data_IF_222703964606
#
_entry.id   IF_222703964606
#
_cell.length_a   1.000
_cell.length_b   1.000
_cell.length_c   1.000
_cell.angle_alpha   90.00
_cell.angle_beta   90.00
_cell.angle_gamma   90.00
#
_symmetry.space_group_name_H-M   'P 1'
#
loop_
_entity.id
_entity.type
_entity.pdbx_description
1 polymer ?
#
# COMPACT_ATOMS: atom_id res chain seq x y z
N UNK A 1 3.06 -77.36 27.14
CA UNK A 1 3.78 -76.05 27.69
C UNK A 1 4.10 -75.54 27.27
N UNK A 2 3.48 -74.55 26.35
CA UNK A 2 2.86 -73.58 25.28
C UNK A 2 1.53 -72.94 25.10
N UNK A 3 1.30 -71.40 25.30
CA UNK A 3 0.00 -71.15 25.77
C UNK A 3 -0.38 -71.02 26.92
N UNK A 4 0.65 -69.50 27.89
CA UNK A 4 0.20 -68.22 28.18
C UNK A 4 0.76 -67.06 28.68
N UNK A 5 1.22 -66.35 27.29
CA UNK A 5 2.01 -64.84 27.77
C UNK A 5 2.04 -64.14 26.64
N UNK A 6 0.30 -63.81 25.98
CA UNK A 6 -0.24 -63.04 25.30
C UNK A 6 -1.49 -62.42 26.00
N UNK A 7 -1.54 -61.54 26.89
CA UNK A 7 -2.80 -61.28 27.38
C UNK A 7 -2.20 -60.48 28.90
N UNK A 8 -1.46 -59.06 28.62
CA UNK A 8 -1.56 -58.40 29.31
C UNK A 8 -0.85 -56.83 29.20
N UNK A 9 -1.67 -56.49 27.58
CA UNK A 9 -1.58 -55.33 26.60
C UNK A 9 -2.75 -54.83 26.39
N UNK A 10 -3.92 -54.96 27.02
CA UNK A 10 -5.25 -54.20 26.47
C UNK A 10 -5.89 -53.70 28.02
N UNK A 11 -5.14 -52.84 29.23
CA UNK A 11 -6.20 -52.28 29.92
C UNK A 11 -5.30 -50.75 30.49
N UNK A 12 -4.47 -49.80 29.52
CA UNK A 12 -4.45 -48.67 30.12
C UNK A 12 -5.83 -47.96 29.83
N UNK A 13 -6.37 -47.86 31.13
CA UNK A 13 -7.35 -46.52 31.20
C UNK A 13 -7.38 -45.63 30.57
N UNK A 14 -8.04 -45.13 30.26
CA UNK A 14 -8.74 -44.17 29.22
C UNK A 14 -9.09 -43.34 30.19
N UNK A 15 -8.95 -42.51 31.06
CA UNK A 15 -8.70 -41.21 31.55
C UNK A 15 -8.99 -40.24 30.67
N UNK A 16 -10.34 -40.62 29.68
CA UNK A 16 -10.37 -39.14 28.81
C UNK A 16 -10.83 -37.97 30.15
N UNK A 17 -9.94 -37.60 30.50
CA UNK A 17 -10.48 -35.83 30.85
C UNK A 17 -11.33 -35.33 30.09
N UNK A 18 -12.29 -35.04 30.44
CA UNK A 18 -13.38 -34.35 29.91
C UNK A 18 -12.54 -32.81 29.74
N UNK A 19 -11.95 -32.48 29.14
CA UNK A 19 -10.92 -31.08 28.78
C UNK A 19 -12.28 -30.87 27.27
N UNK A 20 -13.07 -29.86 28.08
CA UNK A 20 -14.31 -29.01 27.04
C UNK A 20 -13.90 -28.69 25.58
N UNK A 21 -14.04 -29.69 24.80
CA UNK A 21 -13.89 -29.42 23.55
C UNK A 21 -14.34 -28.02 23.16
N UNK A 22 -13.06 -27.10 22.85
CA UNK A 22 -13.42 -25.61 22.31
C UNK A 22 -13.72 -26.14 20.92
N UNK A 23 -14.44 -25.88 20.11
CA UNK A 23 -15.21 -26.04 18.89
C UNK A 23 -14.42 -24.79 17.72
N UNK A 24 -14.06 -25.11 16.53
CA UNK A 24 -13.80 -23.92 15.79
C UNK A 24 -14.80 -23.22 15.21
N UNK A 25 -14.17 -22.05 15.43
CA UNK A 25 -14.53 -21.16 14.66
C UNK A 25 -14.99 -21.16 12.72
N UNK A 26 -16.20 -21.31 12.33
CA UNK A 26 -17.05 -21.93 11.51
C UNK A 26 -17.81 -20.82 10.21
N UNK A 27 -17.56 -20.67 8.70
CA UNK A 27 -18.46 -19.60 8.23
C UNK A 27 -20.14 -20.28 8.42
N UNK A 28 -20.07 -21.69 8.11
CA UNK A 28 -22.15 -22.08 8.39
C UNK A 28 -22.45 -21.44 9.35
N UNK A 29 -23.35 -20.92 8.83
CA UNK A 29 -24.51 -20.15 9.31
C UNK A 29 -24.07 -18.77 9.34
N UNK A 30 -23.16 -18.26 7.84
CA UNK A 30 -23.00 -16.62 8.31
C UNK A 30 -24.36 -16.51 7.40
N UNK A 31 -24.77 -14.66 7.39
CA UNK A 31 -26.01 -14.26 6.92
C UNK A 31 -27.54 -15.28 7.26
N UNK A 32 -27.62 -16.29 7.72
CA UNK A 32 -28.99 -16.53 8.19
C UNK A 32 -29.08 -16.79 9.76
N UNK A 33 -27.76 -17.26 10.63
CA UNK A 33 -28.34 -17.46 12.00
C UNK A 33 -27.03 -16.65 13.06
N UNK A 34 -26.13 -16.24 12.26
CA UNK A 34 -25.26 -15.24 12.27
C UNK A 34 -24.05 -14.18 11.48
N UNK A 35 -24.22 -13.00 11.83
CA UNK A 35 -23.78 -11.96 11.31
C UNK A 35 -21.92 -12.51 10.93
N UNK A 36 -21.35 -12.31 9.87
CA UNK A 36 -20.19 -12.56 9.98
C UNK A 36 -19.37 -11.05 8.75
N UNK A 37 -17.79 -11.14 9.29
CA UNK A 37 -16.84 -10.40 8.89
C UNK A 37 -15.44 -11.54 8.44
N UNK A 38 -15.58 -11.29 7.39
CA UNK A 38 -14.57 -12.47 6.97
C UNK A 38 -14.08 -11.82 5.20
N UNK A 39 -12.59 -11.77 4.98
CA UNK A 39 -12.12 -12.00 3.23
C UNK A 39 -12.75 -12.70 2.81
N UNK A 40 -12.92 -12.20 1.02
CA UNK A 40 -13.49 -13.53 0.26
C UNK A 40 -13.69 -14.33 -0.31
N UNK A 41 -11.87 -14.44 -0.30
CA UNK A 41 -10.99 -15.72 0.21
C UNK A 41 -10.63 -16.64 1.14
N UNK A 42 -12.01 -16.66 2.23
CA UNK A 42 -12.47 -17.19 3.30
C UNK A 42 -12.92 -18.79 3.31
N UNK A 43 -12.63 -20.04 3.69
CA UNK A 43 -13.36 -21.16 4.28
C UNK A 43 -12.77 -21.38 5.53
N UNK A 44 -13.64 -22.64 6.36
CA UNK A 44 -13.51 -23.13 7.10
C UNK A 44 -12.06 -23.74 7.05
N UNK A 45 -11.72 -24.52 6.20
CA UNK A 45 -10.10 -24.77 6.51
C UNK A 45 -8.87 -23.89 6.28
N UNK A 46 -8.91 -22.62 5.18
CA UNK A 46 -8.46 -21.11 5.27
C UNK A 46 -8.89 -20.21 5.34
N UNK A 47 -8.99 -19.57 6.16
CA UNK A 47 -9.35 -18.14 6.65
C UNK A 47 -7.99 -17.38 7.23
N UNK A 48 -8.20 -16.03 6.74
CA UNK A 48 -6.58 -15.20 7.13
C UNK A 48 -6.98 -14.65 8.40
N UNK A 49 -8.21 -13.75 8.46
CA UNK A 49 -9.64 -13.63 9.86
C UNK A 49 -10.74 -13.87 9.02
N UNK A 50 -11.38 -13.96 10.93
CA UNK A 50 -12.78 -14.24 10.36
C UNK A 50 -13.67 -13.56 11.59
N UNK A 51 -14.38 -13.10 11.77
CA UNK A 51 -15.44 -12.81 12.94
C UNK A 51 -16.74 -12.95 12.79
N UNK A 52 -17.29 -13.55 13.54
CA UNK A 52 -18.76 -14.26 13.70
C UNK A 52 -19.67 -13.23 14.42
N UNK A 53 -21.01 -12.72 14.60
CA UNK A 53 -21.16 -12.77 16.12
C UNK A 53 -22.70 -13.26 15.84
N UNK A 54 -23.58 -13.22 16.93
CA UNK A 54 -24.77 -13.47 16.83
C UNK A 54 -25.48 -13.34 18.34
N UNK A 55 -26.79 -13.10 18.28
CA UNK A 55 -27.62 -12.53 19.79
C UNK A 55 -27.75 -14.02 20.76
N UNK A 56 -27.56 -14.22 21.45
CA UNK A 56 -28.18 -14.87 22.70
C UNK A 56 -28.53 -14.28 24.21
N UNK A 57 -29.24 -15.06 24.56
CA UNK A 57 -29.90 -15.34 26.14
C UNK A 57 -29.19 -15.86 26.82
N UNK A 58 -28.66 -15.29 28.13
CA UNK A 58 -28.31 -16.04 29.09
C UNK A 58 -28.91 -15.20 30.29
N UNK A 59 -29.23 -16.07 31.61
CA UNK A 59 -29.72 -15.60 32.75
C UNK A 59 -31.13 -14.14 32.48
N UNK A 60 -31.55 -14.63 31.62
CA UNK A 60 -32.81 -13.55 31.10
C UNK A 60 -32.07 -12.42 30.73
N UNK A 61 -30.72 -12.30 30.34
CA UNK A 61 -30.30 -11.09 29.85
C UNK A 61 -29.83 -11.03 28.18
N UNK A 62 -30.07 -10.07 27.09
CA UNK A 62 -29.45 -10.54 26.62
C UNK A 62 -27.73 -9.97 26.06
N UNK A 63 -26.69 -11.16 25.76
CA UNK A 63 -25.69 -10.68 25.11
C UNK A 63 -25.43 -11.10 23.40
N UNK A 64 -24.16 -10.54 22.98
CA UNK A 64 -24.17 -10.64 21.86
C UNK A 64 -22.57 -11.96 22.08
N UNK A 65 -22.74 -13.19 21.10
CA UNK A 65 -21.39 -13.96 21.55
C UNK A 65 -20.89 -13.67 20.23
N UNK A 66 -19.49 -13.67 20.41
CA UNK A 66 -18.27 -12.98 19.23
C UNK A 66 -17.77 -14.12 19.45
N UNK A 67 -17.79 -14.52 18.10
CA UNK A 67 -16.50 -15.73 17.29
C UNK A 67 -15.49 -14.74 16.83
N UNK A 68 -14.18 -14.62 17.12
CA UNK A 68 -12.81 -14.23 16.24
C UNK A 68 -12.07 -15.52 16.00
N UNK A 69 -11.20 -15.61 14.75
CA UNK A 69 -10.71 -16.62 14.35
C UNK A 69 -9.17 -15.56 13.29
N UNK A 70 -8.06 -16.10 13.52
CA UNK A 70 -7.04 -15.38 12.54
C UNK A 70 -5.84 -15.46 13.03
N UNK A 71 -5.19 -15.64 11.73
CA UNK A 71 -3.77 -16.19 11.87
C UNK A 71 -3.03 -15.24 12.55
N UNK A 72 -2.26 -15.51 13.14
CA UNK A 72 -0.93 -14.25 13.88
C UNK A 72 0.52 -14.35 13.35
N UNK A 73 1.31 -13.23 13.25
CA UNK A 73 2.60 -13.24 12.72
C UNK A 73 3.43 -14.01 13.20
N UNK A 74 3.55 -12.96 14.72
CA UNK A 74 4.01 -13.40 15.99
C UNK A 74 3.63 -14.64 16.75
N UNK A 75 4.27 -15.49 17.91
CA UNK A 75 3.41 -15.69 18.85
C UNK A 75 2.41 -15.14 19.82
N UNK A 76 2.88 -14.12 20.00
CA UNK A 76 2.26 -13.12 20.62
C UNK A 76 1.53 -11.59 19.96
N UNK A 77 0.43 -12.09 19.91
CA UNK A 77 -0.66 -10.77 18.84
C UNK A 77 -1.93 -10.95 19.46
N UNK A 78 -3.00 -10.70 19.26
CA UNK A 78 -3.96 -10.09 19.06
C UNK A 78 -5.17 -9.88 17.95
N UNK A 79 -6.39 -9.82 18.52
CA UNK A 79 -7.26 -10.15 17.00
C UNK A 79 -8.94 -9.22 18.21
N UNK A 80 -8.99 -7.97 17.68
CA UNK A 80 -9.90 -7.01 17.58
C UNK A 80 -11.00 -6.82 16.63
N UNK A 81 -12.23 -6.47 17.56
CA UNK A 81 -13.43 -5.81 16.53
C UNK A 81 -13.80 -4.50 17.55
N UNK A 82 -14.12 -3.43 16.33
CA UNK A 82 -14.10 -2.44 17.16
C UNK A 82 -15.70 -1.79 16.21
N UNK A 83 -16.59 -0.99 17.48
CA UNK A 83 -17.65 -0.88 17.14
C UNK A 83 -17.86 0.73 17.00
N UNK A 84 -17.84 1.64 15.57
CA UNK A 84 -17.50 2.67 15.53
C UNK A 84 -19.10 3.43 14.85
N UNK A 85 -19.17 5.19 14.97
CA UNK A 85 -20.52 5.70 14.53
C UNK A 85 -19.94 6.30 13.34
N UNK A 86 -18.37 6.19 12.95
CA UNK A 86 -17.99 6.33 11.84
C UNK A 86 -16.87 5.22 11.32
N UNK A 87 -16.91 5.67 9.75
CA UNK A 87 -15.39 4.78 9.49
C UNK A 87 -14.27 4.96 9.70
N UNK A 88 -13.97 6.31 10.51
CA UNK A 88 -12.40 6.81 10.75
C UNK A 88 -12.05 6.32 12.24
N UNK A 89 -12.76 5.03 13.07
CA UNK A 89 -12.87 4.92 14.54
C UNK A 89 -12.58 6.06 15.46
N UNK A 90 -12.69 7.15 15.37
CA UNK A 90 -12.33 8.22 16.00
C UNK A 90 -12.68 8.00 17.62
N UNK A 91 -13.68 7.71 18.06
CA UNK A 91 -14.08 6.68 19.17
C UNK A 91 -15.34 5.29 19.18
N UNK A 92 -14.63 4.40 19.77
CA UNK A 92 -14.76 3.42 19.32
C UNK A 92 -15.43 2.41 20.78
N UNK A 93 -16.34 1.06 20.96
CA UNK A 93 -15.88 0.43 21.68
C UNK A 93 -15.07 -0.92 20.68
N UNK A 94 -14.73 -1.96 21.83
CA UNK A 94 -13.64 -2.39 21.14
C UNK A 94 -13.80 -4.05 22.01
N UNK A 95 -13.59 -4.89 21.40
CA UNK A 95 -14.12 -6.37 22.44
C UNK A 95 -13.04 -7.52 21.16
N UNK A 96 -12.41 -8.14 21.78
CA UNK A 96 -11.21 -8.86 21.38
C UNK A 96 -10.80 -9.86 22.03
N UNK A 97 -10.07 -10.74 21.67
CA UNK A 97 -8.44 -11.70 22.33
C UNK A 97 -7.18 -11.66 21.85
N UNK A 98 -5.97 -11.91 22.77
CA UNK A 98 -4.67 -11.64 22.89
C UNK A 98 -4.38 -13.37 23.15
N UNK A 99 -3.35 -13.80 22.44
CA UNK A 99 -2.35 -14.57 23.07
C UNK A 99 -1.22 -14.46 23.51
N UNK A 100 -1.14 -14.72 25.08
CA UNK A 100 0.58 -14.20 26.02
C UNK A 100 1.61 -14.87 25.51
N UNK A 101 2.70 -14.75 24.77
CA UNK A 101 3.55 -15.51 23.96
C UNK A 101 4.43 -16.53 25.33
N UNK A 102 4.48 -15.84 26.56
CA UNK A 102 5.21 -15.70 27.57
C UNK A 102 4.65 -16.90 28.42
N UNK A 103 3.16 -16.90 28.82
CA UNK A 103 2.35 -17.30 29.77
C UNK A 103 1.54 -18.44 28.55
N UNK A 104 1.35 -18.72 27.30
CA UNK A 104 0.18 -19.23 26.84
C UNK A 104 -0.87 -19.07 26.72
N UNK A 105 -1.07 -18.16 27.63
CA UNK A 105 -3.33 -17.89 27.98
C UNK A 105 -3.67 -16.96 26.98
N UNK A 106 -4.46 -17.21 26.57
CA UNK A 106 -5.04 -16.29 25.94
C UNK A 106 -6.78 -16.14 26.52
N UNK A 107 -6.66 -14.56 26.21
CA UNK A 107 -7.78 -13.69 27.00
C UNK A 107 -8.32 -13.08 26.29
N UNK A 108 -10.36 -13.00 26.48
CA UNK A 108 -10.68 -12.07 25.93
C UNK A 108 -10.65 -10.39 26.71
N UNK A 109 -10.75 -9.59 26.31
CA UNK A 109 -10.99 -8.13 26.87
C UNK A 109 -12.24 -7.33 25.65
N UNK A 110 -13.05 -6.07 26.83
CA UNK A 110 -13.85 -5.87 26.30
C UNK A 110 -13.32 -4.11 26.68
N UNK A 111 -13.18 -3.09 26.25
CA UNK A 111 -12.54 -1.90 26.13
C UNK A 111 -13.94 -0.99 25.70
N UNK A 112 -12.83 0.34 24.90
CA UNK A 112 -13.30 1.78 24.00
C UNK A 112 -11.76 2.33 24.03
N UNK A 113 -12.19 2.78 23.15
CA UNK A 113 -10.95 3.55 22.50
C UNK A 113 -11.07 5.07 21.98
N UNK A 114 -10.48 5.91 22.65
CA UNK A 114 -10.85 7.66 22.56
C UNK A 114 -9.35 8.30 21.86
N UNK A 115 -9.32 7.68 20.83
CA UNK A 115 -8.05 7.80 19.56
C UNK A 115 -6.76 7.88 19.88
N UNK A 116 -6.58 8.06 20.81
CA UNK A 116 -4.85 7.37 21.45
C UNK A 116 -4.41 6.09 21.28
N UNK A 117 -5.43 5.38 22.61
CA UNK A 117 -4.90 3.96 23.13
C UNK A 117 -6.32 3.57 23.49
N UNK A 118 -6.20 2.14 23.39
CA UNK A 118 -6.82 1.48 24.07
C UNK A 118 -7.57 1.46 25.76
N UNK A 119 -8.67 1.88 26.28
CA UNK A 119 -9.10 1.43 27.93
C UNK A 119 -9.77 0.55 27.81
N UNK A 120 -9.05 -0.54 28.32
CA UNK A 120 -9.83 -1.58 29.18
C UNK A 120 -11.32 -1.37 30.03
N UNK A 121 -12.52 -2.11 30.24
CA UNK A 121 -13.45 -1.73 31.30
C UNK A 121 -12.17 -2.89 32.37
N UNK A 122 -12.57 -2.12 33.42
CA UNK A 122 -12.14 -2.46 34.48
C UNK A 122 -12.82 -2.60 35.65
N UNK A 123 -14.59 -2.04 35.31
CA UNK A 123 -15.32 -2.08 36.50
C UNK A 123 -16.14 -3.44 37.25
N UNK A 124 -16.75 -2.73 37.86
CA UNK A 124 -17.79 -3.95 39.26
C UNK A 124 -18.34 -4.73 38.26
N UNK A 125 -18.92 -4.21 36.81
CA UNK A 125 -19.93 -5.68 36.27
C UNK A 125 -19.34 -6.16 35.56
N UNK A 126 -18.68 -7.57 36.53
CA UNK A 126 -17.84 -8.57 36.06
C UNK A 126 -18.66 -9.69 35.19
N UNK A 127 -20.26 -9.22 34.58
CA UNK A 127 -20.44 -9.97 33.51
C UNK A 127 -20.60 -9.07 32.34
N UNK A 128 -20.22 -7.56 32.33
CA UNK A 128 -20.04 -7.26 31.33
C UNK A 128 -19.50 -8.25 29.85
N UNK A 129 -18.46 -9.16 30.24
CA UNK A 129 -17.85 -10.11 28.99
C UNK A 129 -17.37 -11.66 30.12
N UNK A 130 -18.37 -12.36 29.69
CA UNK A 130 -18.05 -13.68 29.72
C UNK A 130 -17.54 -14.47 28.09
N UNK A 131 -16.01 -14.71 29.40
CA UNK A 131 -15.07 -15.90 28.19
C UNK A 131 -14.46 -16.82 29.13
N UNK A 132 -15.81 -17.71 30.01
CA UNK A 132 -15.51 -19.10 30.46
C UNK A 132 -16.67 -19.82 30.82
N UNK A 133 -16.73 -21.00 30.78
CA UNK A 133 -18.10 -22.04 30.38
C UNK A 133 -17.85 -22.41 29.01
N UNK A 134 -18.63 -23.52 28.82
CA UNK A 134 -19.45 -24.05 27.75
C UNK A 134 -18.91 -23.88 26.50
N UNK A 135 -17.56 -24.22 25.88
CA UNK A 135 -17.62 -23.65 23.90
C UNK A 135 -16.83 -22.26 24.08
N UNK A 136 -16.88 -21.81 25.08
CA UNK A 136 -16.85 -20.48 25.62
C UNK A 136 -15.01 -19.94 25.82
N UNK A 137 -14.04 -18.92 26.02
CA UNK A 137 -12.57 -19.00 26.32
C UNK A 137 -11.83 -18.82 24.56
N UNK A 138 -10.39 -19.08 24.38
CA UNK A 138 -9.81 -19.47 23.70
C UNK A 138 -8.85 -20.01 23.53
N UNK A 139 -7.90 -20.31 21.99
CA UNK A 139 -6.96 -21.38 21.86
C UNK A 139 -5.79 -20.77 20.67
N UNK A 140 -4.40 -21.17 21.25
CA UNK A 140 -3.86 -20.78 20.29
C UNK A 140 -3.50 -21.97 19.36
N UNK A 141 -3.29 -22.40 18.25
CA UNK A 141 -2.57 -23.04 17.63
C UNK A 141 -1.16 -22.69 17.16
N UNK A 142 -0.02 -23.23 17.59
CA UNK A 142 1.21 -22.56 17.48
C UNK A 142 1.79 -23.53 15.81
N UNK A 143 0.87 -24.40 15.24
CA UNK A 143 0.97 -24.88 13.96
C UNK A 143 1.33 -23.93 12.47
N UNK A 144 -0.35 -23.42 13.08
CA UNK A 144 -0.62 -22.88 11.55
C UNK A 144 -0.49 -21.12 12.44
N UNK A 145 0.03 -21.11 13.51
CA UNK A 145 -0.47 -19.98 14.00
C UNK A 145 -1.50 -18.90 14.58
N UNK A 146 -2.72 -20.18 14.61
CA UNK A 146 -4.24 -19.76 14.43
C UNK A 146 -4.17 -19.14 15.89
N UNK A 147 -5.06 -17.80 15.98
CA UNK A 147 -5.67 -17.68 17.19
C UNK A 147 -7.48 -17.50 16.86
N UNK A 148 -7.97 -17.93 17.97
CA UNK A 148 -9.48 -18.01 17.70
C UNK A 148 -9.76 -17.80 19.50
N UNK A 149 -11.08 -16.99 19.26
CA UNK A 149 -11.64 -17.06 21.20
C UNK A 149 -13.35 -16.94 20.48
N UNK A 150 -13.87 -17.42 20.91
CA UNK A 150 -15.51 -17.33 21.77
C UNK A 150 -16.01 -16.84 22.98
N UNK A 151 -16.21 -15.47 23.11
CA UNK A 151 -16.85 -14.89 24.19
C UNK A 151 -18.07 -14.19 24.07
N UNK A 152 -18.96 -14.14 25.27
CA UNK A 152 -20.22 -13.24 25.51
C UNK A 152 -20.06 -12.09 25.94
N UNK A 153 -20.66 -10.95 25.32
CA UNK A 153 -20.78 -9.52 26.02
C UNK A 153 -21.99 -8.98 25.65
N UNK A 154 -22.16 -8.54 27.06
CA UNK A 154 -23.70 -7.85 27.57
C UNK A 154 -24.28 -6.65 26.27
N UNK A 155 -25.63 -6.97 25.33
CA UNK A 155 -25.86 -6.06 24.83
C UNK A 155 -25.56 -4.77 25.24
N UNK A 156 -26.29 -4.34 26.42
CA UNK A 156 -26.07 -3.00 26.69
C UNK A 156 -25.14 -3.02 27.99
N UNK A 157 -24.32 -2.54 28.33
CA UNK A 157 -23.25 -2.75 29.25
C UNK A 157 -24.03 -1.99 30.39
N UNK A 158 -23.70 -1.78 31.59
CA UNK A 158 -24.40 -1.15 32.82
C UNK A 158 -23.53 -0.02 33.38
N UNK A 159 -22.17 0.49 33.17
CA UNK A 159 -21.65 1.18 33.09
C UNK A 159 -21.14 1.74 32.07
N UNK A 160 -20.74 2.74 31.54
CA UNK A 160 -20.14 3.62 30.61
C UNK A 160 -20.44 3.39 29.09
N UNK A 161 -21.76 3.31 29.10
CA UNK A 161 -22.54 2.70 27.90
C UNK A 161 -22.01 3.73 26.82
N UNK A 162 -21.77 4.88 26.80
CA UNK A 162 -21.14 5.78 25.75
C UNK A 162 -20.04 4.87 24.95
N UNK A 163 -19.25 4.69 26.28
CA UNK A 163 -17.99 4.08 25.64
C UNK A 163 -17.61 3.24 25.22
N UNK A 164 -18.32 2.06 25.91
CA UNK A 164 -18.50 0.70 25.15
C UNK A 164 -19.24 0.26 24.52
N UNK A 165 -20.00 1.48 24.37
CA UNK A 165 -21.26 1.58 22.91
C UNK A 165 -22.35 0.36 23.21
N UNK A 166 -23.76 0.98 23.23
CA UNK A 166 -24.98 0.19 23.62
C UNK A 166 -25.28 -0.61 21.88
N UNK A 167 -24.90 -1.86 21.99
CA UNK A 167 -25.38 -2.55 20.76
C UNK A 167 -27.02 -2.99 20.71
N UNK A 168 -27.83 -2.55 21.73
CA UNK A 168 -29.46 -2.94 21.14
C UNK A 168 -29.76 -2.57 19.92
N UNK A 169 -30.77 -2.11 19.22
CA UNK A 169 -31.51 -1.76 18.59
C UNK A 169 -32.07 -0.48 18.97
N UNK A 170 -32.01 0.75 18.33
CA UNK A 170 -32.11 1.60 17.26
C UNK A 170 -30.57 1.01 16.62
N UNK A 171 -29.51 0.98 17.54
CA UNK A 171 -28.09 1.66 17.57
C UNK A 171 -27.34 0.60 16.15
N UNK A 172 -26.74 1.41 15.22
CA UNK A 172 -25.98 0.49 14.08
C UNK A 172 -24.19 1.45 14.13
N UNK A 173 -23.65 0.01 13.80
CA UNK A 173 -22.19 0.83 14.27
C UNK A 173 -21.57 -0.13 12.81
N UNK A 174 -20.30 1.11 12.60
CA UNK A 174 -19.65 0.61 11.56
C UNK A 174 -18.08 -0.42 12.47
N UNK A 175 -18.00 -1.73 11.67
CA UNK A 175 -17.41 -2.62 12.46
C UNK A 175 -16.05 -2.92 11.60
N UNK A 176 -14.90 -2.60 12.55
CA UNK A 176 -13.49 -2.83 11.68
C UNK A 176 -12.97 -3.84 12.65
N UNK A 177 -12.06 -4.86 11.71
CA UNK A 177 -11.63 -6.09 12.42
C UNK A 177 -9.86 -5.34 12.33
N UNK A 178 -9.23 -5.75 13.46
CA UNK A 178 -7.72 -5.31 13.36
C UNK A 178 -7.11 -6.94 14.16
N UNK A 179 -5.99 -6.98 13.38
CA UNK A 179 -4.71 -7.97 14.07
C UNK A 179 -3.51 -7.45 14.51
N UNK A 180 -2.98 -7.58 15.27
CA UNK A 180 -1.62 -7.10 15.58
C UNK A 180 -0.70 -8.13 16.67
N UNK A 181 0.91 -7.46 16.50
CA UNK A 181 1.38 -8.25 17.52
C UNK A 181 1.54 -7.37 19.32
N UNK A 182 1.43 -6.24 19.03
CA UNK A 182 1.19 -5.17 20.27
C UNK A 182 0.27 -5.92 21.06
N UNK A 183 0.99 -6.77 22.30
CA UNK A 183 -0.05 -7.46 23.26
C UNK A 183 0.65 -6.62 24.60
N UNK A 184 -0.23 -5.75 25.59
CA UNK A 184 -0.11 -4.91 26.22
C UNK A 184 -0.68 -5.88 27.54
N UNK A 185 0.34 -5.47 28.88
CA UNK A 185 0.08 -5.50 29.74
C UNK A 185 -1.68 -5.90 30.50
N UNK A 186 -2.30 -4.87 29.76
CA UNK A 186 -3.42 -4.67 30.40
C UNK A 186 -4.62 -5.31 29.31
N UNK A 187 -4.08 -5.94 27.88
CA UNK A 187 -4.48 -6.46 26.90
C UNK A 187 -3.82 -6.21 25.40
N UNK A 188 -5.10 -5.43 24.63
CA UNK A 188 -4.18 -5.61 22.97
C UNK A 188 -3.86 -4.10 22.61
N UNK A 189 -3.52 -3.30 21.92
CA UNK A 189 -2.96 -2.63 21.34
C UNK A 189 -4.56 -1.89 20.31
N UNK A 190 -4.86 -0.74 20.02
CA UNK A 190 -5.38 0.32 19.52
C UNK A 190 -5.85 -0.72 17.76
N UNK A 191 -7.22 -0.80 17.59
CA UNK A 191 -7.67 -0.97 16.67
C UNK A 191 -7.24 0.32 15.80
N UNK A 192 -6.87 0.38 14.36
CA UNK A 192 -6.34 1.54 13.59
C UNK A 192 -7.56 1.78 12.59
N UNK A 193 -7.97 2.95 12.06
CA UNK A 193 -8.96 3.97 10.71
C UNK A 193 -7.78 2.56 9.93
N UNK A 194 -8.41 2.50 8.46
CA UNK A 194 -8.10 0.91 8.23
C UNK A 194 -8.22 -0.56 8.03
N UNK A 195 -7.63 -0.62 9.59
CA UNK A 195 -7.78 -2.21 9.67
C UNK A 195 -7.39 -3.04 8.95
N UNK A 196 -7.45 -4.59 9.15
CA UNK A 196 -7.15 -5.59 8.16
C UNK A 196 -8.83 -5.35 7.06
N UNK A 197 -9.86 -4.82 8.13
CA UNK A 197 -11.20 -4.71 7.49
C UNK A 197 -11.94 -3.93 7.71
N UNK A 198 -12.63 -2.93 7.34
CA UNK A 198 -13.76 -2.11 7.67
C UNK A 198 -15.09 -2.23 7.15
N UNK A 199 -16.01 -2.65 7.45
CA UNK A 199 -17.23 -2.88 6.84
C UNK A 199 -17.73 -1.36 6.38
N UNK A 200 -18.05 -1.54 4.99
CA UNK A 200 -18.93 -0.11 4.26
C UNK A 200 -19.81 0.55 4.93
N UNK A 201 -20.89 -0.44 5.30
CA UNK A 201 -21.82 0.35 6.15
C UNK A 201 -22.23 -0.11 8.02
N UNK A 202 -23.28 1.09 8.04
CA UNK A 202 -23.44 0.34 9.68
C UNK A 202 -23.91 -0.69 9.98
N UNK A 203 -23.79 -1.57 10.77
CA UNK A 203 -24.52 -2.68 11.09
C UNK A 203 -25.63 -2.75 12.31
N UNK A 204 -26.67 -3.38 12.83
CA UNK A 204 -27.54 -3.61 13.61
C UNK A 204 -26.99 -5.22 14.05
N UNK A 205 -26.42 -4.82 15.16
CA UNK A 205 -24.93 -6.38 15.76
C UNK A 205 -26.50 -7.32 16.34
N UNK A 206 -27.08 -6.77 16.93
CA UNK A 206 -28.79 -7.57 17.41
C UNK A 206 -29.72 -7.78 16.38
N UNK A 207 -29.49 -7.83 14.98
CA UNK A 207 -30.51 -8.30 14.27
C UNK A 207 -30.72 -9.48 13.61
N UNK A 208 -31.88 -10.02 13.84
CA UNK A 208 -32.06 -11.29 13.47
C UNK A 208 -32.08 -11.62 11.80
N UNK A 209 -31.65 -10.42 11.21
CA UNK A 209 -31.96 -10.45 9.63
C UNK A 209 -30.07 -9.92 9.89
N UNK A 210 -29.49 -11.37 9.27
CA UNK A 210 -28.32 -11.24 9.00
C UNK A 210 -27.81 -10.91 7.68
N UNK A 211 -29.05 -11.16 6.83
CA UNK A 211 -28.99 -11.87 5.42
C UNK A 211 -28.02 -10.71 4.18
N UNK A 212 -27.66 -9.18 5.02
CA UNK A 212 -26.91 -8.45 4.27
C UNK A 212 -25.69 -8.21 4.62
N UNK A 213 -25.00 -8.99 5.13
CA UNK A 213 -24.00 -9.04 6.17
C UNK A 213 -22.98 -9.99 5.67
N UNK A 214 -22.71 -10.53 4.29
CA UNK A 214 -21.82 -11.06 3.76
C UNK A 214 -20.56 -10.20 2.43
N UNK A 215 -19.44 -10.47 2.38
CA UNK A 215 -18.81 -9.74 1.15
C UNK A 215 -18.26 -8.27 2.03
N UNK A 216 -17.00 -8.44 2.50
CA UNK A 216 -16.43 -7.30 2.59
C UNK A 216 -15.70 -6.60 0.51
N UNK A 217 -16.70 -5.37 0.90
CA UNK A 217 -15.97 -4.25 -0.14
C UNK A 217 -14.80 -4.23 0.05
N UNK A 218 -14.19 -5.00 -0.81
CA UNK A 218 -12.73 -4.88 -0.39
C UNK A 218 -12.03 -3.89 -1.72
N UNK A 219 -12.52 -2.71 -1.86
CA UNK A 219 -12.41 -1.43 -2.41
C UNK A 219 -10.97 -0.78 -1.13
N UNK A 220 -9.74 -0.91 -1.59
CA UNK A 220 -8.92 0.05 -0.97
C UNK A 220 -9.20 1.43 -0.57
N UNK A 221 -8.74 2.02 -0.12
CA UNK A 221 -9.15 3.45 0.07
C UNK A 221 -8.75 4.19 -0.86
N UNK A 222 -10.16 4.83 -1.69
CA UNK A 222 -10.42 5.81 -2.25
C UNK A 222 -9.11 6.50 -2.87
N UNK A 223 -8.42 7.24 -1.55
CA UNK A 223 -7.79 8.33 -1.47
C UNK A 223 -6.32 7.61 -2.06
N UNK A 224 -6.42 6.23 -0.77
CA UNK A 224 -4.94 5.52 -1.46
C UNK A 224 -4.62 4.81 -2.75
N UNK A 225 -5.64 4.19 -3.67
CA UNK A 225 -6.21 3.76 -4.78
C UNK A 225 -5.58 5.29 -5.46
N UNK A 226 -6.34 6.30 -5.50
CA UNK A 226 -5.76 7.35 -6.03
C UNK A 226 -3.83 8.01 -5.88
N UNK A 227 -3.46 7.35 -4.62
CA UNK A 227 -2.35 8.01 -4.05
C UNK A 227 -1.19 7.10 -5.54
N UNK A 228 -1.88 6.03 -5.42
CA UNK A 228 -1.31 4.90 -6.43
C UNK A 228 -1.27 5.33 -7.47
N UNK A 229 -2.31 5.69 -8.12
CA UNK A 229 -2.88 6.08 -9.67
C UNK A 229 -1.81 7.36 -9.71
N UNK A 230 -1.49 8.39 -9.20
CA UNK A 230 -0.74 9.77 -9.24
C UNK A 230 0.70 9.22 -9.37
N UNK A 231 1.53 8.11 -8.58
CA UNK A 231 2.40 8.08 -8.97
C UNK A 231 2.77 7.13 -9.78
N UNK A 232 1.89 6.34 -10.28
CA UNK A 232 2.14 5.27 -11.31
C UNK A 232 2.13 6.10 -12.59
N UNK A 233 1.30 7.70 -12.88
CA UNK A 233 1.36 8.33 -13.60
C UNK A 233 2.43 9.57 -13.73
N UNK A 234 2.51 9.95 -12.48
CA UNK A 234 4.18 10.67 -12.18
C UNK A 234 5.83 10.08 -12.76
N UNK A 235 5.67 8.60 -12.18
CA UNK A 235 7.08 7.81 -12.31
C UNK A 235 7.09 7.13 -13.29
N UNK A 236 5.94 5.79 -14.05
CA UNK A 236 6.23 5.16 -15.14
C UNK A 236 5.75 6.11 -16.37
N UNK A 237 4.90 6.67 -16.19
CA UNK A 237 4.82 7.81 -17.26
C UNK A 237 5.71 9.27 -17.51
N UNK A 238 5.32 10.43 -16.71
CA UNK A 238 6.30 11.49 -16.73
C UNK A 238 7.39 11.59 -16.92
N UNK A 239 7.83 10.92 -15.57
CA UNK A 239 9.80 10.45 -14.70
C UNK A 239 10.25 9.80 -16.38
N UNK A 240 9.61 8.36 -17.12
CA UNK A 240 10.18 7.64 -17.44
C UNK A 240 10.62 8.76 -19.07
N UNK A 241 9.70 9.11 -19.71
CA UNK A 241 9.69 9.57 -20.73
C UNK A 241 10.61 11.25 -20.72
N UNK A 242 10.60 11.92 -19.58
CA UNK A 242 11.09 13.11 -19.35
C UNK A 242 12.65 12.95 -19.49
N UNK A 243 13.22 11.54 -18.75
CA UNK A 243 14.60 10.98 -18.51
C UNK A 243 15.36 10.64 -20.13
N UNK A 244 14.65 10.26 -20.99
CA UNK A 244 15.17 9.70 -22.20
C UNK A 244 14.91 10.92 -22.99
N UNK A 245 14.00 11.77 -22.99
CA UNK A 245 14.38 12.47 -23.55
C UNK A 245 15.66 13.73 -23.59
N UNK A 246 15.90 14.07 -22.06
CA UNK A 246 16.92 14.99 -21.80
C UNK A 246 18.33 14.42 -21.50
N UNK A 247 18.45 12.77 -21.94
CA UNK A 247 19.64 12.23 -21.76
C UNK A 247 20.00 12.06 -23.60
N UNK A 248 19.16 11.41 -24.47
CA UNK A 248 19.05 11.06 -25.90
C UNK A 248 18.85 12.05 -26.88
N UNK A 249 18.08 12.85 -26.34
CA UNK A 249 16.98 13.45 -27.39
C UNK A 249 17.73 15.11 -27.43
N UNK A 250 18.64 15.74 -27.07
CA UNK A 250 18.98 16.95 -26.83
C UNK A 250 19.61 17.76 -28.30
N UNK A 251 19.46 17.05 -29.07
CA UNK A 251 20.16 17.77 -30.61
C UNK A 251 19.03 17.00 -32.09
N UNK A 252 18.09 16.38 -31.50
CA UNK A 252 16.92 15.81 -32.11
C UNK A 252 16.03 17.16 -32.89
N UNK A 253 16.10 18.16 -32.39
CA UNK A 253 15.39 19.14 -33.45
C UNK A 253 16.11 20.38 -32.97
N UNK A 254 17.41 20.84 -33.62
CA UNK A 254 18.02 21.79 -33.16
C UNK A 254 17.68 23.35 -34.32
N UNK A 255 16.48 23.24 -35.08
CA UNK A 255 16.04 24.34 -35.81
C UNK A 255 14.42 24.47 -34.87
N UNK A 256 14.11 23.83 -34.06
CA UNK A 256 12.80 24.03 -34.20
C UNK A 256 12.45 24.33 -32.32
N UNK A 257 11.69 25.19 -31.96
CA UNK A 257 11.65 25.62 -30.42
C UNK A 257 9.95 25.31 -30.29
N UNK A 258 9.71 24.96 -29.14
CA UNK A 258 8.73 25.05 -28.33
C UNK A 258 8.69 26.23 -27.05
N UNK A 259 7.70 26.69 -27.37
CA UNK A 259 7.32 27.66 -26.23
C UNK A 259 9.13 28.77 -26.08
N UNK A 260 9.40 29.48 -26.99
CA UNK A 260 10.72 29.85 -27.02
C UNK A 260 12.35 29.34 -26.81
N UNK A 261 11.82 28.10 -26.56
CA UNK A 261 13.23 27.02 -25.93
C UNK A 261 13.04 25.82 -27.05
N UNK A 262 14.44 25.06 -27.08
CA UNK A 262 14.76 23.80 -27.62
C UNK A 262 13.56 22.67 -27.26
N UNK A 263 13.41 22.09 -27.96
CA UNK A 263 12.02 21.07 -28.03
C UNK A 263 12.50 20.34 -26.84
N UNK A 264 13.58 19.60 -27.07
CA UNK A 264 13.97 18.87 -25.32
C UNK A 264 13.64 19.19 -24.18
N UNK A 265 14.29 20.10 -23.79
CA UNK A 265 14.45 21.03 -23.12
C UNK A 265 12.84 21.46 -22.27
N UNK A 266 11.80 22.06 -22.77
CA UNK A 266 10.69 22.10 -22.58
C UNK A 266 9.73 20.97 -22.33
N UNK A 267 10.10 20.17 -23.06
CA UNK A 267 9.51 18.75 -22.90
C UNK A 267 9.84 17.55 -22.12
N UNK A 268 11.10 18.03 -21.37
CA UNK A 268 11.59 17.79 -20.28
C UNK A 268 11.02 18.40 -18.97
N UNK A 269 11.41 20.25 -19.05
CA UNK A 269 10.60 20.74 -17.98
C UNK A 269 9.05 20.63 -17.31
N UNK A 270 8.14 20.51 -19.05
CA UNK A 270 6.69 20.01 -18.68
C UNK A 270 6.17 18.61 -18.09
N UNK A 271 7.34 17.36 -18.58
CA UNK A 271 7.02 16.42 -18.22
C UNK A 271 7.47 16.22 -16.39
N UNK A 272 8.64 16.67 -16.44
CA UNK A 272 9.77 16.66 -14.78
C UNK A 272 8.51 17.45 -14.02
N UNK A 273 8.22 18.57 -14.59
CA UNK A 273 7.01 19.63 -13.26
C UNK A 273 5.95 18.33 -13.28
N UNK A 274 5.61 17.77 -14.51
CA UNK A 274 4.24 17.28 -14.22
C UNK A 274 4.58 16.14 -13.22
N UNK A 275 5.46 15.24 -13.24
CA UNK A 275 5.60 14.41 -12.16
C UNK A 275 5.85 14.56 -10.44
N UNK A 276 6.50 15.96 -10.59
CA UNK A 276 6.68 16.96 -9.10
C UNK A 276 5.21 17.13 -9.04
N UNK A 277 4.26 17.73 -9.13
CA UNK A 277 2.80 17.76 -9.07
C UNK A 277 2.17 16.93 -8.82
N UNK A 278 2.16 15.95 -9.43
CA UNK A 278 1.70 14.62 -9.32
C UNK A 278 1.85 14.06 -8.40
N UNK A 279 3.53 13.71 -7.63
CA UNK A 279 3.80 13.50 -6.39
C UNK A 279 3.24 13.81 -5.28
N UNK A 280 3.52 15.18 -5.02
CA UNK A 280 3.19 16.27 -4.05
C UNK A 280 1.58 15.95 -3.77
N UNK A 281 0.49 15.68 -4.79
CA UNK A 281 -0.58 15.43 -4.24
C UNK A 281 -0.67 14.21 -3.88
N UNK A 282 0.06 13.58 -4.02
CA UNK A 282 -0.33 12.14 -4.13
C UNK A 282 0.13 11.77 -2.61
N UNK A 283 1.61 12.56 -1.75
CA UNK A 283 2.11 12.59 -0.83
C UNK A 283 0.90 12.74 0.02
N UNK A 284 0.09 14.25 -0.20
CA UNK A 284 -0.82 14.91 0.29
C UNK A 284 -1.62 14.39 0.77
N UNK A 285 -2.83 13.27 0.00
CA UNK A 285 -3.28 11.90 -0.18
C UNK A 285 -3.17 10.93 0.79
N UNK A 286 -1.75 10.72 0.88
CA UNK A 286 -1.26 9.59 1.82
C UNK A 286 -1.17 10.28 3.05
N UNK A 287 -0.92 11.52 3.64
CA UNK A 287 -0.61 12.14 4.91
C UNK A 287 -2.32 12.34 5.15
N UNK A 288 -3.32 12.70 4.71
CA UNK A 288 -4.81 12.92 5.24
C UNK A 288 -5.12 11.29 5.38
N UNK A 289 -4.55 10.55 4.83
CA UNK A 289 -5.46 8.89 5.13
C UNK A 289 -4.84 8.62 6.27
N UNK A 290 -3.57 9.03 6.41
CA UNK A 290 -2.84 8.49 7.91
C UNK A 290 -2.81 9.41 9.13
N UNK A 291 -3.35 10.32 8.73
CA UNK A 291 -3.87 12.18 9.83
C UNK A 291 -2.43 12.25 10.08
N UNK A 292 -1.52 11.89 9.27
CA UNK A 292 -0.11 12.66 9.76
C UNK A 292 1.16 11.45 9.02
N UNK A 293 1.96 11.07 9.81
CA UNK A 293 2.64 10.13 9.54
C UNK A 293 2.55 9.00 9.29
N UNK A 294 2.62 7.86 8.14
CA UNK A 294 2.46 6.39 8.87
C UNK A 294 2.99 5.53 9.88
N UNK A 295 2.24 5.12 10.28
CA UNK A 295 2.16 4.63 12.17
C UNK A 295 2.57 3.03 11.47
N UNK A 296 2.57 2.35 10.69
CA UNK A 296 2.92 1.05 10.34
C UNK A 296 4.47 0.51 10.94
N UNK A 297 4.49 -0.76 11.47
CA UNK A 297 5.44 -1.08 12.05
C UNK A 297 5.81 -2.50 11.35
N UNK A 298 5.00 -3.31 10.38
CA UNK A 298 5.28 -4.50 10.30
C UNK A 298 6.16 -4.36 8.70
N UNK A 299 7.31 -5.35 9.01
CA UNK A 299 7.88 -5.64 7.80
C UNK A 299 7.21 -6.32 6.38
N UNK A 300 7.41 -5.90 5.13
CA UNK A 300 8.25 -4.87 4.84
C UNK A 300 7.53 -3.92 4.83
N UNK A 301 6.00 -3.47 4.96
CA UNK A 301 4.99 -2.68 5.05
C UNK A 301 5.76 -1.27 5.02
N UNK A 302 6.71 -1.10 6.28
CA UNK A 302 7.12 0.36 7.22
C UNK A 302 7.87 0.92 6.36
N UNK A 303 8.65 0.01 5.21
CA UNK A 303 9.78 0.41 4.46
C UNK A 303 9.28 1.29 3.66
N UNK A 304 8.31 1.25 2.71
CA UNK A 304 7.33 2.51 1.66
C UNK A 304 7.10 3.49 1.82
N UNK A 305 6.52 3.97 3.39
CA UNK A 305 6.37 5.22 3.83
C UNK A 305 8.26 5.81 4.05
N UNK A 306 9.19 5.44 4.31
CA UNK A 306 10.18 5.52 4.50
C UNK A 306 11.09 6.03 2.90
N UNK A 307 10.98 4.57 2.37
CA UNK A 307 11.37 5.23 0.75
C UNK A 307 10.75 6.53 -0.18
N UNK A 308 9.42 6.31 0.53
CA UNK A 308 8.22 8.07 -0.22
C UNK A 308 8.74 8.91 -0.13
N UNK A 309 9.10 9.01 1.48
CA UNK A 309 9.32 10.05 1.75
C UNK A 309 11.16 10.85 0.88
N UNK A 310 11.75 9.70 1.20
CA UNK A 310 13.47 9.68 0.21
C UNK A 310 13.21 10.13 -1.42
N UNK A 311 12.13 9.42 -2.16
CA UNK A 311 11.85 9.88 -3.34
C UNK A 311 11.57 11.18 -3.11
N UNK A 312 10.32 11.75 -2.70
CA UNK A 312 9.75 12.97 -2.29
C UNK A 312 10.58 14.14 -1.97
N UNK A 313 11.66 14.25 -1.56
CA UNK A 313 12.81 14.81 -1.10
C UNK A 313 13.92 15.23 -2.05
N UNK A 314 13.85 14.09 -2.70
CA UNK A 314 14.63 13.58 -3.87
C UNK A 314 13.96 14.56 -5.41
N UNK A 315 12.89 14.62 -5.69
CA UNK A 315 11.96 14.88 -6.46
C UNK A 315 11.63 16.38 -5.92
N UNK A 316 11.78 16.58 -5.04
CA UNK A 316 11.70 18.43 -4.83
C UNK A 316 12.78 19.47 -4.57
N UNK A 317 14.12 18.38 -4.51
CA UNK A 317 15.40 19.28 -4.27
C UNK A 317 15.98 19.18 -6.06
N UNK A 318 15.72 18.52 -6.61
CA UNK A 318 15.97 18.51 -8.26
C UNK A 318 15.78 19.17 -9.01
N UNK A 319 14.46 20.29 -8.58
CA UNK A 319 14.06 21.03 -9.40
C UNK A 319 14.81 22.33 -8.65
N UNK A 320 14.51 22.39 -7.29
CA UNK A 320 14.67 23.75 -6.66
C UNK A 320 16.87 24.13 -7.21
N UNK A 321 17.57 22.74 -7.60
CA UNK A 321 18.90 23.16 -7.86
C UNK A 321 18.75 23.51 -9.51
N UNK A 322 17.23 23.37 -10.09
CA UNK A 322 17.27 23.89 -11.60
C UNK A 322 17.54 25.54 -11.50
N UNK A 323 16.84 26.40 -9.88
CA UNK A 323 16.53 27.82 -9.96
C UNK A 323 17.99 28.11 -9.85
N UNK A 324 18.93 27.22 -9.09
CA UNK A 324 20.47 27.74 -9.48
C UNK A 324 21.58 27.86 -10.39
N UNK A 325 20.70 27.09 -11.43
CA UNK A 325 21.29 27.04 -12.77
C UNK A 325 21.92 28.11 -13.08
N UNK A 326 23.28 28.04 -13.48
CA UNK A 326 24.54 28.96 -13.85
C UNK A 326 24.69 29.23 -15.41
N UNK A 327 24.75 30.28 -16.20
CA UNK A 327 24.93 30.39 -17.55
C UNK A 327 25.97 29.16 -18.23
N UNK A 328 25.51 29.02 -19.78
CA UNK A 328 25.96 27.99 -20.07
C UNK A 328 27.69 27.48 -20.01
N UNK A 329 28.26 29.28 -20.21
CA UNK A 329 29.49 29.49 -19.83
C UNK A 329 30.40 29.53 -18.75
N UNK A 330 29.59 29.19 -17.84
CA UNK A 330 30.03 29.41 -16.38
C UNK A 330 30.94 28.32 -16.23
N UNK A 331 31.85 28.10 -15.04
CA UNK A 331 32.84 27.13 -15.01
C UNK A 331 32.14 26.05 -13.79
N UNK A 332 31.35 26.67 -13.11
CA UNK A 332 30.53 25.47 -11.92
C UNK A 332 29.20 24.91 -12.94
N UNK A 333 28.52 24.94 -14.36
CA UNK A 333 28.18 24.57 -15.24
C UNK A 333 28.30 22.63 -15.06
N UNK A 334 29.24 22.35 -14.88
CA UNK A 334 29.73 21.15 -15.16
C UNK A 334 29.02 20.18 -13.55
N UNK A 335 29.38 20.89 -12.20
CA UNK A 335 28.70 20.39 -11.25
C UNK A 335 27.32 20.47 -11.26
N UNK A 336 26.81 21.63 -11.61
CA UNK A 336 24.94 21.50 -11.76
C UNK A 336 24.85 20.43 -12.31
N UNK A 337 25.61 20.07 -13.69
CA UNK A 337 24.73 19.11 -14.27
C UNK A 337 24.77 17.84 -14.04
N UNK A 338 25.97 17.75 -13.21
CA UNK A 338 26.36 16.43 -12.59
C UNK A 338 25.21 16.12 -11.40
N UNK A 339 25.83 16.70 -10.26
CA UNK A 339 24.09 17.16 -8.97
C UNK A 339 22.70 16.68 -9.75
N UNK A 340 22.58 17.43 -10.40
CA UNK A 340 20.95 17.13 -11.12
C UNK A 340 20.69 15.67 -11.77
N UNK A 341 21.82 15.65 -12.31
CA UNK A 341 21.80 14.07 -13.14
C UNK A 341 21.50 12.95 -11.84
N UNK A 342 22.67 13.28 -10.77
CA UNK A 342 22.97 11.76 -10.06
C UNK A 342 21.34 11.61 -9.11
N UNK A 343 20.76 13.35 -8.70
CA UNK A 343 19.83 13.54 -7.72
C UNK A 343 18.15 12.88 -8.88
N UNK A 344 18.44 13.09 -9.91
CA UNK A 344 17.05 12.84 -10.72
C UNK A 344 17.49 11.43 -10.75
N UNK A 345 18.74 10.89 -11.44
CA UNK A 345 18.37 9.01 -11.61
C UNK A 345 18.22 8.72 -10.30
N UNK A 346 18.87 9.09 -8.97
CA UNK A 346 18.47 8.75 -7.83
C UNK A 346 17.06 8.30 -7.49
N UNK A 347 16.30 9.85 -7.33
CA UNK A 347 15.19 9.46 -7.09
C UNK A 347 14.22 8.36 -8.67
N UNK A 348 14.63 8.39 -9.46
CA UNK A 348 13.84 7.45 -10.80
C UNK A 348 14.43 6.06 -10.41
N UNK A 349 15.29 5.57 -9.73
CA UNK A 349 15.68 4.35 -9.39
C UNK A 349 14.62 4.04 -8.13
N UNK A 350 14.92 5.00 -7.04
CA UNK A 350 13.82 4.31 -5.74
C UNK A 350 12.99 4.37 -6.06
N UNK A 351 12.15 5.03 -6.88
CA UNK A 351 10.57 4.96 -7.13
C UNK A 351 10.18 3.71 -7.36
N UNK A 352 11.07 2.81 -8.12
CA UNK A 352 10.78 1.50 -8.43
C UNK A 352 10.48 0.54 -7.08
N UNK A 353 11.64 0.13 -6.32
CA UNK A 353 10.97 -0.38 -5.25
C UNK A 353 10.43 0.08 -4.19
N UNK A 354 9.84 1.38 -4.13
CA UNK A 354 9.07 2.44 -3.74
C UNK A 354 7.31 1.67 -4.25
N UNK A 355 7.41 1.75 -5.46
CA UNK A 355 6.26 1.64 -5.80
C UNK A 355 5.68 -0.05 -5.92
N UNK A 356 6.68 -0.97 -5.96
CA UNK A 356 6.46 -2.33 -5.75
C UNK A 356 5.72 -2.51 -4.28
N UNK A 357 6.71 -1.94 -3.46
CA UNK A 357 6.49 -1.86 -2.03
C UNK A 357 4.47 -1.58 -2.09
N UNK A 358 4.24 -0.65 -3.05
CA UNK A 358 3.28 0.10 -2.60
C UNK A 358 1.90 -0.71 -3.13
N UNK A 359 1.93 -1.24 -4.32
CA UNK A 359 1.31 -2.11 -4.69
C UNK A 359 0.89 -3.58 -3.83
N UNK A 360 1.62 -3.69 -2.64
CA UNK A 360 1.55 -4.46 -1.77
C UNK A 360 0.99 -4.18 -0.36
N UNK A 361 0.35 -3.20 -0.45
CA UNK A 361 0.16 -2.04 0.78
C UNK A 361 -1.21 -2.34 1.12
N UNK A 362 -1.98 -2.93 2.34
CA UNK A 362 -2.87 -3.72 2.26
C UNK A 362 -4.17 -2.55 2.29
N UNK A 363 -3.57 -1.36 2.50
CA UNK A 363 -4.41 0.28 1.72
C UNK A 363 -4.24 0.85 0.95
N UNK A 364 -4.30 -0.04 -0.41
CA UNK A 364 -4.54 0.23 -2.16
C UNK A 364 -5.55 -0.98 -2.22
N UNK A 365 -5.91 -1.59 -1.17
CA UNK A 365 -6.90 -2.64 -2.17
C UNK A 365 -6.01 -4.36 -1.83
N UNK A 366 -6.60 -4.96 -0.56
CA UNK A 366 -6.65 -5.96 -0.18
C UNK A 366 -6.25 -7.40 -1.32
N UNK A 367 -6.81 -7.51 -2.28
CA UNK A 367 -6.89 -7.88 -3.47
C UNK A 367 -5.51 -8.03 -4.07
N UNK A 368 -5.20 -6.26 -4.24
CA UNK A 368 -4.14 -5.68 -5.33
C UNK A 368 -2.72 -6.60 -4.23
N UNK A 369 -2.75 -7.10 -3.26
CA UNK A 369 -2.10 -7.12 -2.29
C UNK A 369 -1.79 -8.92 -2.76
N UNK A 370 -2.33 -9.86 -3.41
CA UNK A 370 -1.81 -10.80 -3.75
C UNK A 370 -1.65 -11.22 -5.39
N UNK A 371 -2.01 -10.05 -6.37
CA UNK A 371 -2.27 -10.01 -7.68
C UNK A 371 -0.92 -10.20 -7.42
N UNK A 372 0.00 -11.20 -8.54
CA UNK A 372 1.63 -10.94 -8.88
C UNK A 372 1.69 -10.15 -10.34
N UNK A 373 0.30 -9.91 -10.76
CA UNK A 373 0.98 -9.66 -12.38
C UNK A 373 1.11 -8.23 -12.13
N UNK A 374 0.61 -6.93 -11.31
CA UNK A 374 0.72 -6.05 -11.59
C UNK A 374 2.56 -5.86 -10.99
N UNK A 375 3.04 -6.46 -10.29
CA UNK A 375 4.33 -6.78 -9.93
C UNK A 375 5.00 -6.99 -11.26
N UNK A 376 5.06 -8.42 -12.09
CA UNK A 376 5.19 -8.28 -13.33
C UNK A 376 5.14 -7.24 -14.34
N UNK A 377 4.28 -6.71 -14.53
CA UNK A 377 4.25 -5.84 -15.59
C UNK A 377 5.01 -4.57 -15.09
N UNK A 378 5.26 -4.17 -13.73
CA UNK A 378 6.43 -3.00 -13.34
C UNK A 378 7.90 -3.74 -13.67
N UNK A 379 8.40 -5.23 -13.39
CA UNK A 379 9.48 -5.44 -13.33
C UNK A 379 9.51 -5.64 -15.26
N UNK A 380 8.80 -5.83 -16.01
CA UNK A 380 8.41 -5.59 -17.59
C UNK A 380 9.20 -4.04 -17.59
N UNK A 381 8.46 -3.69 -17.22
CA UNK A 381 8.48 -1.93 -17.77
C UNK A 381 10.23 -1.75 -17.37
N UNK A 382 10.35 -2.07 -16.40
CA UNK A 382 12.37 -1.82 -15.95
C UNK A 382 13.18 -2.43 -16.74
N UNK A 383 12.41 -3.50 -17.44
CA UNK A 383 13.74 -4.26 -17.88
C UNK A 383 13.30 -3.54 -19.67
N UNK A 384 12.40 -3.25 -20.36
CA UNK A 384 11.67 -2.06 -20.66
C UNK A 384 12.71 -1.16 -21.01
N UNK A 385 12.85 -0.18 -20.21
CA UNK A 385 13.27 1.47 -19.77
C UNK A 385 15.22 0.89 -20.20
N UNK A 386 15.59 -0.21 -19.59
CA UNK A 386 17.20 -0.51 -19.24
C UNK A 386 17.27 -0.61 -21.29
N UNK A 387 16.04 -1.62 -21.87
CA UNK A 387 16.84 -2.00 -22.96
C UNK A 387 16.74 -0.48 -23.79
N UNK A 388 15.88 -0.15 -23.88
CA UNK A 388 15.66 1.27 -24.33
C UNK A 388 16.41 2.07 -24.49
N UNK A 389 17.18 2.25 -23.16
CA UNK A 389 18.49 3.30 -22.96
C UNK A 389 19.54 2.45 -23.03
N UNK A 390 19.62 1.06 -23.08
CA UNK A 390 20.98 0.65 -24.24
C UNK A 390 21.18 0.76 -25.83
N UNK A 391 19.83 0.41 -26.23
CA UNK A 391 19.63 0.66 -27.58
C UNK A 391 20.47 2.00 -27.67
N UNK A 392 19.90 2.56 -27.31
CA UNK A 392 19.84 4.83 -27.65
C UNK A 392 21.37 4.93 -27.08
N UNK A 393 21.94 4.78 -26.20
CA UNK A 393 23.66 4.64 -26.04
C UNK A 393 24.45 3.88 -27.01
N UNK A 394 23.65 2.52 -27.46
CA UNK A 394 24.72 1.99 -28.22
C UNK A 394 24.21 2.69 -29.65
N UNK A 395 23.02 3.08 -30.10
CA UNK A 395 23.06 3.68 -31.41
C UNK A 395 23.73 5.15 -31.36
N UNK A 396 23.80 5.85 -29.98
CA UNK A 396 24.71 7.06 -29.87
C UNK A 396 25.86 6.73 -30.32
N UNK A 397 26.64 5.51 -29.66
CA UNK A 397 27.79 5.27 -30.08
C UNK A 397 28.25 5.22 -31.38
N UNK A 398 27.35 4.29 -31.98
CA UNK A 398 27.57 4.17 -33.50
C UNK A 398 27.57 5.38 -34.34
N UNK A 399 26.84 6.39 -34.09
CA UNK A 399 26.74 7.63 -35.02
C UNK A 399 27.68 8.87 -34.38
N UNK A 400 28.10 8.40 -33.57
CA UNK A 400 29.37 9.86 -32.54
C UNK A 400 29.85 10.36 -33.75
N UNK A 401 30.68 9.51 -34.25
CA UNK A 401 31.64 10.77 -35.20
C UNK A 401 31.45 10.88 -36.43
N UNK A 402 30.41 10.68 -36.91
CA UNK A 402 29.16 11.06 -37.62
C UNK A 402 28.79 12.29 -37.55
N UNK A 403 27.97 12.20 -36.28
CA UNK A 403 27.64 13.60 -35.81
C UNK A 403 28.75 14.94 -35.56
N UNK A 404 29.95 13.81 -34.95
CA UNK A 404 30.71 15.05 -34.05
C UNK A 404 31.57 16.09 -35.25
N UNK A 405 31.80 15.08 -36.55
CA UNK A 405 32.11 15.54 -38.11
C UNK A 405 31.33 16.70 -38.17
N UNK A 406 29.78 16.37 -38.38
CA UNK A 406 28.56 17.77 -38.90
C UNK A 406 28.84 18.71 -37.55
N UNK A 407 28.55 18.61 -36.68
CA UNK A 407 29.16 19.62 -35.57
C UNK A 407 30.10 20.29 -35.89
N UNK A 408 31.41 19.68 -36.14
CA UNK A 408 32.62 20.64 -36.36
C UNK A 408 32.16 21.52 -37.53
N UNK A 409 31.76 20.98 -38.75
CA UNK A 409 31.56 21.42 -39.63
C UNK A 409 30.72 22.95 -39.55
N UNK A 410 29.49 22.59 -38.91
CA UNK A 410 28.43 23.68 -38.72
C UNK A 410 29.22 24.60 -37.66
N UNK A 411 30.40 24.33 -36.81
CA UNK A 411 31.20 25.31 -35.82
C UNK A 411 32.11 26.16 -36.77
N UNK A 412 32.36 25.41 -38.04
CA UNK A 412 33.20 26.20 -39.28
C UNK A 412 32.99 27.27 -39.81
N UNK A 413 31.54 26.82 -39.85
CA UNK A 413 30.36 27.90 -41.28
C UNK A 413 30.16 29.11 -39.82
N UNK A 414 30.17 28.32 -38.52
CA UNK A 414 28.88 29.39 -37.85
C UNK A 414 30.58 30.57 -37.80
N UNK A 415 31.54 30.25 -37.60
CA UNK A 415 33.09 31.44 -37.31
C UNK A 415 32.80 32.18 -38.53
N UNK A 416 32.53 31.74 -39.93
CA UNK A 416 32.96 32.14 -40.88
C UNK A 416 31.84 33.00 -40.92
N UNK A 417 30.44 32.74 -40.57
CA UNK A 417 29.36 33.60 -40.77
C UNK A 417 29.73 34.91 -39.72
N UNK A 418 30.13 34.82 -38.30
CA UNK A 418 30.32 35.70 -37.34
C UNK A 418 31.36 36.30 -37.91
N UNK A 419 32.60 35.97 -38.49
CA UNK A 419 33.39 36.66 -39.56
C UNK A 419 32.98 37.58 -40.14
N UNK A 420 32.34 37.43 -41.24
CA UNK A 420 31.56 38.29 -42.27
C UNK A 420 30.89 39.32 -41.82
N UNK A 421 30.15 38.96 -40.80
CA UNK A 421 28.83 39.98 -39.96
C UNK A 421 29.64 41.27 -39.59
N UNK A 422 31.08 40.60 -39.17
CA UNK A 422 32.16 41.89 -37.97
C UNK A 422 32.32 42.53 -39.70
N UNK A 423 32.48 42.25 -40.80
CA UNK A 423 33.30 43.27 -42.01
C UNK A 423 31.95 43.51 -42.82
N UNK A 424 30.79 43.37 -42.33
CA UNK A 424 29.88 44.22 -43.29
C UNK A 424 29.67 43.48 -44.97
N UNK A 425 29.70 42.36 -45.21
CA UNK A 425 29.42 41.63 -46.16
C UNK A 425 28.48 41.40 -46.63
N UNK A 426 27.55 42.11 -46.70
CA UNK A 426 26.70 42.19 -47.04
C UNK A 426 25.89 41.07 -46.18
N UNK A 427 23.55 40.79 -46.22
CA UNK A 427 23.17 40.15 -45.77
C UNK A 427 23.64 38.53 -46.28
N UNK A 428 23.99 38.03 -44.96
CA UNK A 428 24.13 36.71 -44.95
C UNK A 428 23.33 36.17 -43.68
N UNK A 429 22.73 34.42 -44.64
CA UNK A 429 21.59 34.55 -43.17
C UNK A 429 22.48 33.01 -42.91
N UNK A 430 22.00 33.15 -41.35
CA UNK A 430 22.49 32.56 -40.20
C UNK A 430 23.00 30.95 -40.66
N UNK A 431 23.63 30.37 -40.62
CA UNK A 431 23.79 28.73 -40.74
C UNK A 431 22.43 27.32 -40.34
N UNK A 432 21.79 27.19 -40.61
CA UNK A 432 20.89 26.24 -39.58
C UNK A 432 21.80 25.12 -38.91
N UNK A 433 21.19 24.88 -38.00
CA UNK A 433 21.88 23.83 -37.21
C UNK A 433 21.87 22.44 -37.64
N UNK A 434 22.89 21.57 -38.06
CA UNK A 434 22.75 20.09 -38.84
C UNK A 434 21.97 19.03 -38.18
N UNK A 435 20.84 18.41 -38.61
CA UNK A 435 20.05 17.88 -38.29
C UNK A 435 20.91 16.40 -38.63
N UNK A 436 20.97 15.75 -37.36
CA UNK A 436 21.46 14.23 -36.43
C UNK A 436 21.33 13.06 -37.96
N UNK A 437 22.56 12.53 -37.57
CA UNK A 437 22.25 11.03 -38.16
C UNK A 437 21.64 10.43 -37.71
N UNK A 438 20.78 9.59 -37.90
CA UNK A 438 20.09 8.32 -37.28
C UNK A 438 18.90 9.11 -37.03
N UNK A 439 18.19 9.89 -37.26
CA UNK A 439 16.90 11.03 -36.45
C UNK A 439 15.52 9.78 -36.36
N UNK A 440 15.36 9.05 -37.73
CA UNK A 440 14.34 8.60 -37.84
C UNK A 440 14.00 7.46 -36.88
N UNK A 441 14.99 6.48 -36.97
CA UNK A 441 15.23 5.61 -35.61
C UNK A 441 15.20 6.36 -34.10
N UNK A 442 15.66 7.70 -34.29
CA UNK A 442 15.08 7.63 -32.49
C UNK A 442 13.79 8.11 -32.63
N UNK A 443 13.17 8.83 -33.82
CA UNK A 443 11.63 9.39 -34.28
C UNK A 443 11.23 7.64 -33.21
N UNK A 444 11.13 6.75 -33.95
CA UNK A 444 10.43 5.71 -33.74
C UNK A 444 10.79 4.94 -32.30
N UNK A 445 11.88 5.73 -31.50
CA UNK A 445 12.19 4.80 -30.71
C UNK A 445 11.10 6.16 -29.53
N UNK A 446 11.43 6.80 -29.46
CA UNK A 446 10.70 7.66 -28.35
C UNK A 446 9.32 7.61 -28.83
N UNK A 447 8.70 7.64 -29.99
CA UNK A 447 7.01 7.02 -30.13
C UNK A 447 7.06 5.56 -29.44
N UNK A 448 7.74 4.71 -29.38
CA UNK A 448 7.55 3.20 -29.10
C UNK A 448 7.26 3.16 -27.59
N UNK A 449 8.70 3.86 -27.05
CA UNK A 449 9.02 3.89 -25.75
C UNK A 449 7.70 5.19 -24.81
N UNK A 450 7.39 5.97 -25.39
CA UNK A 450 6.14 6.82 -25.06
C UNK A 450 5.25 5.94 -25.04
N UNK A 451 4.57 5.15 -26.40
CA UNK A 451 3.73 4.52 -26.17
C UNK A 451 3.27 3.46 -25.11
N UNK A 452 4.13 2.79 -25.15
CA UNK A 452 4.26 1.24 -23.93
C UNK A 452 4.68 2.09 -22.47
N UNK A 453 5.53 3.33 -22.55
CA UNK A 453 4.74 4.15 -21.10
C UNK A 453 3.63 4.36 -20.62
N UNK A 454 2.78 5.03 -21.64
CA UNK A 454 1.12 5.30 -21.57
C UNK A 454 0.29 3.91 -21.15
N UNK A 455 0.46 2.53 -22.08
CA UNK A 455 0.36 1.57 -22.10
C UNK A 455 -0.12 0.92 -20.48
N UNK A 456 1.04 0.69 -20.04
CA UNK A 456 1.77 0.00 -19.06
C UNK A 456 0.88 0.93 -17.59
N UNK A 457 0.96 2.31 -17.84
CA UNK A 457 0.51 3.40 -16.78
C UNK A 457 -1.42 3.10 -16.54
N UNK A 458 -1.52 3.16 -18.32
CA UNK A 458 -3.24 2.80 -18.33
C UNK A 458 -3.45 1.61 -17.21
N UNK A 459 -2.64 0.35 -17.77
CA UNK A 459 -3.44 -1.10 -17.13
C UNK A 459 -3.25 -0.90 -15.44
N UNK A 460 -1.89 -0.06 -14.65
CA UNK A 460 -1.77 -0.12 -13.75
C UNK A 460 -2.85 0.38 -13.27
N UNK A 461 -2.72 1.76 -13.47
CA UNK A 461 -4.04 2.80 -13.53
C UNK A 461 -5.33 1.93 -13.22
N UNK A 462 -5.82 1.29 -13.82
CA UNK A 462 -6.83 0.70 -14.30
C UNK A 462 -6.71 -0.39 -13.01
N UNK A 463 -6.02 -1.34 -12.47
CA UNK A 463 -5.79 -2.10 -12.20
C UNK A 463 -5.90 -2.00 -10.45
N UNK A 464 -5.31 -0.87 -10.28
CA UNK A 464 -5.34 -0.08 -9.22
C UNK A 464 -6.52 0.44 -8.41
N UNK A 465 -7.14 1.23 -9.80
CA UNK A 465 -8.66 1.58 -9.59
C UNK A 465 -9.75 0.61 -9.03
N UNK A 466 -9.79 -0.41 -10.22
CA UNK A 466 -10.97 -1.51 -10.10
C UNK A 466 -10.60 -2.46 -8.89
N UNK A 467 -9.60 -3.19 -8.20
CA UNK A 467 -8.76 -3.84 -7.29
C UNK A 467 -8.50 -2.68 -6.31
#
# INVERSE_FOLDING_TARGET
MFYLRSLVLLLVVLTTSNAELFLPVSVVGCGTIKGCLFPPICTDSYCEFMTTWKLVTHNAEDYVEFELKGKLNDPGGFLSLAFSEDKKISTAGVVGCYHHAATGAVRARAGYNSGKMNTFYTGPDTELLISEGDNLGGTYNPADKVLQCRFRRRVRPRDMVLQLKDLSEPNAYYLTITRGNDVLPSGFSRPFAGGEATYDNSVLITSPIYGSMTVISEQGSALMKTHGCLMVLAWVLCASIGVILARYYKELWPNSGLLGERVWFQSHRILQSSCVILTCIAIILAFIYCEGYSRVSTFPHYVHPILGLIVFCLALLNPLITFCRCKVDHPDRPWFNWIHFFIGTFAHVLSVPTMMLGLRMPAAGFQLQFLNYPLWILIFFVIFQFCIELILEIHGCMYYNRNKNKRREYTRELTQYHAGVRTALGPRSKPPEPEPSGRMFKYFIIGLHSTVCAIVAIILVITIAVN
#
